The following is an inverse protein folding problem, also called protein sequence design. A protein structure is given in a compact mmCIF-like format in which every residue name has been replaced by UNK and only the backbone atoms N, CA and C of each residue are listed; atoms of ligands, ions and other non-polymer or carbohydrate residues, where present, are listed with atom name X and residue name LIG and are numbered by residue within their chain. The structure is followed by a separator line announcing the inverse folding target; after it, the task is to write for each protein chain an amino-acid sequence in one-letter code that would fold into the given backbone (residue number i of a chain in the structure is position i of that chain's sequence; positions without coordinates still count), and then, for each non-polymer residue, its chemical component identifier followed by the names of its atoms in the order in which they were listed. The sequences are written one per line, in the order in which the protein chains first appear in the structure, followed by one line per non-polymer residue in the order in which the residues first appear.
data_IF_711042037494
#
_entry.id   IF_711042037494
#
_cell.length_a   1.000
_cell.length_b   1.000
_cell.length_c   1.000
_cell.angle_alpha   90.00
_cell.angle_beta   90.00
_cell.angle_gamma   90.00
#
_symmetry.space_group_name_H-M   'P 1'
#
loop_
_entity.id
_entity.type
_entity.pdbx_description
1 polymer ?
#
# COMPACT_ATOMS: atom_id res chain seq x y z
N UNK A 1 5.64 11.02 -8.43
CA UNK A 1 6.65 10.22 -9.75
C UNK A 1 8.23 9.77 -8.25
N UNK A 2 8.63 10.49 -7.97
CA UNK A 2 9.92 10.68 -7.13
C UNK A 2 9.88 10.36 -5.31
N UNK A 3 8.42 10.37 -4.73
CA UNK A 3 7.99 9.79 -3.49
C UNK A 3 8.92 8.23 -3.32
N UNK A 4 8.23 7.67 -3.90
CA UNK A 4 8.00 5.91 -3.95
C UNK A 4 9.33 5.79 -4.11
N UNK A 5 10.54 6.11 -5.46
CA UNK A 5 11.89 5.50 -5.43
C UNK A 5 12.55 6.05 -4.24
N UNK A 6 12.54 7.40 -3.80
CA UNK A 6 13.84 8.35 -2.47
C UNK A 6 13.39 7.50 -0.98
N UNK A 7 11.52 6.95 -0.98
CA UNK A 7 11.43 6.16 -0.05
C UNK A 7 12.33 5.07 -0.03
N UNK A 8 12.22 4.27 -0.76
CA UNK A 8 12.86 2.75 -1.37
C UNK A 8 14.14 3.22 -1.05
N UNK A 9 15.04 4.52 -1.79
CA UNK A 9 16.45 4.64 -2.00
C UNK A 9 16.79 4.41 -0.49
N UNK A 10 15.72 5.59 0.15
CA UNK A 10 16.22 5.81 1.84
C UNK A 10 16.04 4.69 3.19
N UNK A 11 15.27 3.39 2.67
CA UNK A 11 14.86 2.56 3.79
C UNK A 11 16.11 1.89 3.11
N UNK A 12 16.19 1.04 1.72
CA UNK A 12 17.28 0.03 1.78
C UNK A 12 18.47 0.51 1.87
N UNK A 13 19.42 1.90 1.59
CA UNK A 13 20.42 2.30 1.99
C UNK A 13 20.72 2.01 3.75
N UNK A 14 19.72 2.29 4.40
CA UNK A 14 19.68 2.50 5.97
C UNK A 14 19.93 1.08 6.48
N UNK A 15 19.37 -0.02 5.62
CA UNK A 15 19.44 -1.41 6.28
C UNK A 15 20.81 -1.63 5.51
N UNK A 16 21.35 -1.02 4.34
CA UNK A 16 22.80 -1.87 4.00
C UNK A 16 23.63 -1.21 4.85
N UNK A 17 23.74 0.41 5.02
CA UNK A 17 24.54 1.08 6.41
C UNK A 17 24.42 0.15 7.54
N UNK A 18 23.74 -0.67 7.85
CA UNK A 18 23.88 -0.95 8.97
C UNK A 18 24.32 -2.78 9.25
N UNK A 19 24.33 -3.01 8.11
CA UNK A 19 25.42 -4.28 7.34
C UNK A 19 25.06 -5.47 8.42
N UNK A 20 25.95 -6.44 8.86
CA UNK A 20 25.54 -7.50 10.14
C UNK A 20 24.89 -6.96 11.26
N UNK A 21 24.72 -5.49 11.44
CA UNK A 21 23.87 -5.42 12.63
C UNK A 21 22.45 -5.50 11.87
N UNK A 22 21.92 -5.59 10.76
CA UNK A 22 20.73 -5.77 9.89
C UNK A 22 20.32 -7.47 10.35
N UNK A 23 19.69 -7.70 11.33
CA UNK A 23 19.81 -9.16 11.14
C UNK A 23 18.05 -9.81 12.17
N UNK A 24 17.14 -9.13 11.00
CA UNK A 24 15.61 -9.28 11.49
C UNK A 24 15.41 -10.75 11.68
N UNK A 25 14.53 -11.21 12.32
CA UNK A 25 13.83 -12.43 12.59
C UNK A 25 12.60 -12.29 11.81
N UNK A 26 11.81 -10.97 11.27
CA UNK A 26 11.07 -11.11 10.21
C UNK A 26 11.17 -9.53 9.48
N UNK A 27 10.10 -8.60 8.41
CA UNK A 27 10.37 -8.16 7.92
C UNK A 27 8.72 -7.70 7.16
N UNK A 28 8.48 -6.53 7.64
CA UNK A 28 7.33 -6.08 7.39
C UNK A 28 7.44 -4.63 6.65
N UNK A 29 6.55 -3.94 5.48
CA UNK A 29 6.77 -2.42 5.07
C UNK A 29 5.51 -1.82 4.68
N UNK A 30 5.09 -1.27 5.04
CA UNK A 30 3.74 -0.14 4.39
C UNK A 30 3.87 0.07 3.24
N UNK A 31 2.42 -0.48 2.33
CA UNK A 31 2.24 -0.24 0.86
C UNK A 31 3.55 -0.59 0.09
N UNK A 32 4.25 0.63 -0.25
CA UNK A 32 5.66 0.44 -0.90
C UNK A 32 6.73 -0.01 -0.05
N UNK A 33 6.65 -0.01 1.16
CA UNK A 33 7.27 -0.68 1.97
C UNK A 33 7.88 -1.80 2.20
N UNK A 34 7.09 -2.71 1.04
CA UNK A 34 7.17 -4.56 1.31
C UNK A 34 8.30 -4.49 0.63
N UNK A 35 8.33 -3.58 -0.88
CA UNK A 35 9.86 -3.89 -1.79
C UNK A 35 11.07 -3.37 -0.89
N UNK A 36 10.93 -2.23 -0.02
CA UNK A 36 11.92 -2.01 0.55
C UNK A 36 12.40 -3.28 1.74
N UNK A 37 11.37 -4.17 2.56
CA UNK A 37 11.75 -5.34 2.98
C UNK A 37 12.37 -6.70 2.47
N UNK A 38 11.46 -6.69 1.06
CA UNK A 38 11.80 -8.01 -0.02
C UNK A 38 12.85 -7.32 -0.15
N UNK A 39 13.80 -6.76 -0.55
CA UNK A 39 15.06 -5.87 -0.61
C UNK A 39 16.20 -6.17 0.44
N UNK A 40 16.02 -5.37 1.43
CA UNK A 40 16.76 -5.59 2.72
C UNK A 40 16.74 -6.95 3.19
N UNK A 41 15.95 -7.61 2.68
CA UNK A 41 16.28 -9.06 3.12
C UNK A 41 16.47 -10.32 2.11
N UNK A 42 17.02 -9.24 1.06
CA UNK A 42 17.42 -10.19 -0.21
C UNK A 42 16.74 -10.82 -0.96
N UNK A 43 15.08 -10.97 -0.80
CA UNK A 43 14.49 -11.74 -1.53
C UNK A 43 14.35 -10.61 -2.99
N UNK A 44 14.97 -9.60 -3.14
CA UNK A 44 15.05 -9.10 -4.20
C UNK A 44 16.73 -8.40 -4.27
N UNK A 45 16.95 -8.25 -6.10
CA UNK A 45 18.05 -7.47 -5.85
C UNK A 45 18.05 -5.81 -5.32
N UNK A 46 19.08 -5.03 -5.10
CA UNK A 46 18.28 -3.50 -5.16
C UNK A 46 17.71 -3.39 -6.45
N UNK A 47 18.81 -3.18 -7.67
CA UNK A 47 18.43 -3.13 -8.80
C UNK A 47 17.23 -3.19 -9.32
N UNK A 48 16.25 -4.45 -9.07
CA UNK A 48 15.10 -5.29 -9.38
C UNK A 48 14.25 -4.34 -8.64
N UNK A 49 14.54 -4.11 -7.38
CA UNK A 49 13.58 -3.43 -6.35
C UNK A 49 13.32 -1.91 -6.87
N UNK A 50 13.86 -1.39 -7.27
CA UNK A 50 14.26 0.04 -7.34
C UNK A 50 13.25 -0.02 -8.85
N UNK A 51 13.90 -1.06 -9.98
CA UNK A 51 12.88 -1.02 -11.25
C UNK A 51 11.87 -1.09 -10.63
N UNK A 52 11.16 -2.20 -9.91
CA UNK A 52 9.84 -2.25 -10.00
C UNK A 52 9.06 -1.23 -8.85
N UNK A 53 9.94 -0.62 -8.02
CA UNK A 53 9.44 0.62 -7.80
C UNK A 53 8.70 1.84 -8.39
N UNK A 54 10.27 2.12 -9.76
CA UNK A 54 9.75 3.08 -10.37
C UNK A 54 8.42 2.65 -11.26
N UNK A 55 8.70 1.58 -11.93
CA UNK A 55 7.40 1.20 -12.52
C UNK A 55 5.70 1.53 -12.05
N UNK A 56 6.19 1.08 -10.26
CA UNK A 56 4.87 1.13 -9.90
C UNK A 56 4.57 2.82 -9.76
N UNK A 57 5.43 3.36 -9.65
CA UNK A 57 5.10 4.74 -9.25
C UNK A 57 4.48 5.37 -10.50
N UNK A 58 5.18 4.82 -11.72
CA UNK A 58 4.58 5.24 -12.77
C UNK A 58 3.36 5.25 -13.12
N UNK A 59 3.02 3.66 -13.24
CA UNK A 59 1.76 2.91 -12.99
C UNK A 59 0.62 3.31 -12.89
N UNK A 60 0.83 3.72 -11.52
CA UNK A 60 0.06 4.66 -10.19
C UNK A 60 -0.26 5.75 -10.58
N UNK A 61 0.88 6.85 -11.13
CA UNK A 61 0.53 8.32 -11.88
C UNK A 61 -0.63 8.06 -12.67
N UNK A 62 -0.29 7.07 -13.77
CA UNK A 62 -0.85 6.70 -15.21
C UNK A 62 -2.32 6.81 -14.42
N UNK A 63 -2.64 5.76 -13.47
CA UNK A 63 -4.16 5.23 -13.18
C UNK A 63 -4.86 6.74 -13.09
N UNK A 64 -3.95 7.62 -11.53
CA UNK A 64 -4.24 8.64 -11.02
C UNK A 64 -4.98 9.36 -11.95
N UNK A 65 -4.24 9.88 -13.10
CA UNK A 65 -4.27 10.56 -14.21
C UNK A 65 -5.28 10.05 -15.19
N UNK A 66 -5.80 8.92 -15.03
CA UNK A 66 -7.09 8.44 -16.14
C UNK A 66 -8.30 8.50 -15.43
N UNK A 67 -8.23 8.12 -14.08
CA UNK A 67 -9.19 8.10 -12.89
C UNK A 67 -9.34 9.01 -11.53
N UNK A 68 -9.41 10.19 -11.19
CA UNK A 68 -8.98 11.20 -10.26
C UNK A 68 -10.10 10.73 -9.33
N UNK A 69 -9.05 10.63 -8.16
CA UNK A 69 -9.71 9.77 -6.78
C UNK A 69 -9.31 10.66 -5.60
N UNK A 70 -9.54 10.39 -4.75
CA UNK A 70 -9.00 10.79 -3.16
C UNK A 70 -8.49 9.57 -2.36
N UNK A 71 -8.22 9.85 -0.95
CA UNK A 71 -8.34 9.06 0.22
C UNK A 71 -8.62 9.91 1.26
N UNK A 72 -9.47 9.22 2.87
CA UNK A 72 -9.31 10.02 3.60
C UNK A 72 -9.22 8.99 4.82
N UNK A 73 -8.84 9.32 6.34
CA UNK A 73 -8.26 9.03 7.17
C UNK A 73 -9.45 8.96 8.37
N UNK A 74 -9.68 7.73 8.69
CA UNK A 74 -11.14 7.54 9.63
C UNK A 74 -10.21 7.36 10.78
N UNK A 75 -10.92 8.01 12.25
CA UNK A 75 -10.84 7.33 13.00
C UNK A 75 -11.31 7.56 14.26
N UNK A 76 -11.17 6.25 15.00
CA UNK A 76 -12.25 6.00 15.93
C UNK A 76 -13.90 5.35 15.63
N UNK A 77 -13.88 4.48 14.58
CA UNK A 77 -14.77 3.87 14.48
C UNK A 77 -14.11 2.48 14.19
N UNK A 78 -15.06 1.54 14.57
CA UNK A 78 -14.78 0.73 14.16
C UNK A 78 -14.34 -0.59 12.71
N UNK A 79 -13.68 -1.49 12.28
CA UNK A 79 -13.54 -1.77 10.93
C UNK A 79 -14.64 -1.77 10.51
N UNK A 80 -15.56 -2.88 10.69
CA UNK A 80 -16.83 -3.90 10.00
C UNK A 80 -17.90 -2.48 9.85
N UNK A 81 -17.75 -0.98 10.76
CA UNK A 81 -18.83 -0.07 10.84
C UNK A 81 -18.17 1.19 9.36
N UNK A 82 -16.86 0.78 9.50
CA UNK A 82 -16.09 1.82 8.03
C UNK A 82 -16.10 1.31 6.81
N UNK A 83 -16.27 -0.25 6.72
CA UNK A 83 -16.50 -1.43 5.85
C UNK A 83 -18.15 -1.29 5.10
N UNK A 84 -18.82 -1.51 6.36
CA UNK A 84 -20.33 -1.16 5.89
C UNK A 84 -20.98 -0.20 5.48
N UNK A 85 -20.13 1.51 5.90
CA UNK A 85 -20.47 2.61 5.30
C UNK A 85 -20.10 2.43 4.00
N UNK A 86 -18.64 2.04 3.90
CA UNK A 86 -18.13 1.82 2.15
C UNK A 86 -19.36 1.43 1.39
N UNK A 87 -19.17 0.31 1.26
CA UNK A 87 -20.35 -1.06 1.10
C UNK A 87 -21.59 -0.43 0.47
N UNK A 88 -22.48 0.45 1.27
CA UNK A 88 -23.76 1.19 1.42
C UNK A 88 -23.80 2.65 0.56
N UNK A 89 -22.18 3.20 0.54
CA UNK A 89 -22.01 4.38 -0.08
C UNK A 89 -22.21 4.22 -1.56
N UNK A 90 -22.74 5.56 -2.17
CA UNK A 90 -22.97 4.78 -4.01
C UNK A 90 -21.37 5.61 -4.80
N UNK A 91 -21.23 4.87 -5.47
CA UNK A 91 -19.95 5.10 -6.24
C UNK A 91 -18.93 4.18 -5.73
N UNK A 92 -17.86 4.22 -5.83
CA UNK A 92 -16.54 3.45 -5.20
C UNK A 92 -15.75 4.23 -4.43
N UNK A 93 -15.70 3.60 -3.26
CA UNK A 93 -15.26 3.98 -2.33
C UNK A 93 -15.09 2.30 -1.25
N UNK A 94 -14.09 2.14 -0.79
CA UNK A 94 -13.32 1.25 -0.16
C UNK A 94 -13.10 1.45 1.20
N UNK A 95 -12.63 0.16 2.41
CA UNK A 95 -11.48 0.68 3.19
C UNK A 95 -10.18 0.38 2.51
N UNK A 96 -9.42 0.96 2.55
CA UNK A 96 -7.89 0.58 1.77
C UNK A 96 -6.73 0.24 2.86
N UNK A 97 -6.40 0.93 4.17
CA UNK A 97 -5.59 0.72 5.02
C UNK A 97 -5.55 0.67 5.99
N UNK A 98 -5.78 -0.46 6.97
CA UNK A 98 -5.85 -0.97 8.04
C UNK A 98 -4.40 -0.69 8.76
N UNK A 99 -4.54 0.58 9.34
CA UNK A 99 -2.97 0.84 10.20
C UNK A 99 -3.12 0.84 11.35
N UNK A 100 -4.29 0.55 12.19
CA UNK A 100 -4.02 -0.39 13.72
C UNK A 100 -5.66 0.07 14.10
N UNK A 101 -6.11 -0.61 15.52
CA UNK A 101 -7.06 -0.88 15.60
C UNK A 101 -7.86 0.65 15.61
N UNK A 102 -8.95 0.84 14.95
CA UNK A 102 -9.54 2.23 15.54
C UNK A 102 -8.85 3.60 14.24
N UNK A 103 -8.20 2.94 13.49
CA UNK A 103 -7.79 4.24 12.45
C UNK A 103 -7.42 3.10 10.88
N UNK A 104 -8.90 3.31 10.02
CA UNK A 104 -8.27 3.26 8.64
C UNK A 104 -8.15 4.22 7.85
N UNK A 105 -7.63 4.16 6.61
CA UNK A 105 -7.58 4.85 5.26
C UNK A 105 -8.78 4.38 4.67
N UNK A 106 -9.47 5.14 3.84
CA UNK A 106 -10.63 4.81 2.59
C UNK A 106 -10.26 5.29 1.31
N UNK A 107 -10.91 4.98 0.77
CA UNK A 107 -10.03 5.30 -1.15
C UNK A 107 -11.04 4.99 -1.85
N UNK A 108 -11.21 6.18 -2.89
CA UNK A 108 -12.00 5.99 -4.34
C UNK A 108 -12.53 7.20 -4.64
N UNK A 109 -13.36 7.22 -5.43
CA UNK A 109 -13.96 8.12 -6.12
C UNK A 109 -14.28 9.62 -5.16
N UNK A 110 -13.98 10.68 -5.20
CA UNK A 110 -13.43 12.15 -4.60
C UNK A 110 -15.44 12.45 -4.25
N UNK A 111 -16.15 12.08 -4.76
CA UNK A 111 -17.68 12.54 -4.62
C UNK A 111 -18.04 11.20 -3.46
N UNK A 112 -17.99 9.77 -3.38
CA UNK A 112 -18.16 8.72 -3.04
C UNK A 112 -17.53 8.77 -1.15
N UNK A 113 -16.15 9.13 -1.10
CA UNK A 113 -15.10 9.46 -0.42
C UNK A 113 -16.03 10.73 0.30
N UNK A 114 -16.07 11.45 -0.05
CA UNK A 114 -16.57 12.98 0.78
C UNK A 114 -18.18 12.31 1.59
N UNK A 115 -18.84 11.05 0.45
CA UNK A 115 -20.26 11.14 1.23
C UNK A 115 -19.71 9.93 2.41
N UNK A 116 -18.86 9.42 1.79
CA UNK A 116 -18.78 8.61 3.31
C UNK A 116 -18.42 8.61 4.30
N UNK A 117 -17.24 10.04 3.99
CA UNK A 117 -16.76 11.02 4.81
C UNK A 117 -18.15 11.48 6.29
N UNK A 118 -18.74 11.87 5.61
CA UNK A 118 -20.25 12.26 6.41
C UNK A 118 -20.45 11.36 6.43
N UNK A 119 -21.22 9.92 6.67
CA UNK A 119 -22.13 8.81 7.05
C UNK A 119 -21.06 8.71 8.24
N UNK A 120 -19.70 8.27 7.96
CA UNK A 120 -18.80 8.04 9.41
C UNK A 120 -18.54 9.34 10.66
N UNK A 121 -18.69 10.28 10.00
CA UNK A 121 -18.78 11.55 11.48
C UNK A 121 -20.29 11.00 11.83
N UNK A 122 -21.17 11.07 11.07
CA UNK A 122 -22.73 11.09 11.44
C UNK A 122 -22.89 9.52 12.45
N UNK A 123 -22.08 8.49 12.11
CA UNK A 123 -21.89 7.37 12.90
C UNK A 123 -20.78 7.51 13.95
N UNK A 124 -20.40 8.34 14.36
CA UNK A 124 -19.24 8.55 15.77
C UNK A 124 -18.40 8.47 15.35
N UNK A 125 -17.15 8.63 14.15
CA UNK A 125 -16.04 8.91 13.76
C UNK A 125 -15.56 10.46 14.50
N UNK A 126 -15.02 10.44 15.32
CA UNK A 126 -13.72 10.90 16.12
C UNK A 126 -13.02 12.14 14.85
N UNK A 127 -12.99 11.41 13.92
CA UNK A 127 -12.19 12.07 12.35
C UNK A 127 -13.04 11.76 11.51
N UNK A 128 -13.38 12.46 10.09
CA UNK A 128 -12.99 11.82 9.24
C UNK A 128 -12.43 12.97 8.39
N UNK A 129 -11.30 12.71 7.56
CA UNK A 129 -11.00 13.70 6.70
C UNK A 129 -10.02 13.43 5.81
N UNK A 130 -10.42 14.03 4.44
CA UNK A 130 -9.56 13.85 3.12
C UNK A 130 -8.19 14.25 3.08
N UNK A 131 -7.26 13.12 3.35
CA UNK A 131 -5.79 13.01 2.86
C UNK A 131 -5.54 14.30 1.54
N UNK A 132 -4.10 15.26 1.71
CA UNK A 132 -3.58 15.81 0.82
C UNK A 132 -3.08 14.63 -0.81
N UNK A 133 -3.74 13.97 -1.31
CA UNK A 133 -3.21 13.11 -1.47
C UNK A 133 -3.94 13.58 -2.96
N UNK A 134 -3.65 12.86 -4.19
CA UNK A 134 -4.12 13.21 -5.61
C UNK A 134 -4.49 11.65 -6.31
N UNK A 135 -5.04 10.79 -5.71
CA UNK A 135 -5.35 9.28 -5.97
C UNK A 135 -5.89 8.95 -5.26
N UNK A 136 -6.75 7.64 -5.37
CA UNK A 136 -7.32 6.31 -5.11
C UNK A 136 -6.66 5.34 -4.85
N UNK A 137 -5.37 5.23 -4.12
CA UNK A 137 -4.50 4.00 -3.75
C UNK A 137 -5.48 3.15 -3.42
N UNK A 138 -5.24 1.97 -3.53
CA UNK A 138 -5.41 0.61 -2.81
C UNK A 138 -6.86 0.53 -2.95
N UNK A 139 -7.51 1.11 -4.04
CA UNK A 139 -8.86 1.30 -4.56
C UNK A 139 -8.97 0.63 -5.45
N UNK A 140 -10.01 0.15 -6.31
CA UNK A 140 -10.45 -0.50 -7.64
C UNK A 140 -9.95 0.23 -8.87
N UNK A 141 -10.03 1.79 -8.38
CA UNK A 141 -9.61 2.76 -9.64
C UNK A 141 -8.01 2.53 -10.25
N UNK A 142 -6.96 1.58 -8.92
CA UNK A 142 -5.78 1.48 -9.20
C UNK A 142 -5.58 -0.16 -9.76
N UNK A 143 -6.39 -0.96 -10.59
CA UNK A 143 -6.54 -1.86 -11.28
C UNK A 143 -5.71 -1.80 -12.42
N UNK A 144 -5.94 -0.61 -13.26
CA UNK A 144 -4.71 -0.91 -14.43
C UNK A 144 -3.31 -0.82 -13.87
N UNK A 145 -2.59 0.21 -12.61
CA UNK A 145 -1.47 -0.17 -11.94
C UNK A 145 -1.54 -1.45 -11.53
N UNK A 146 -2.20 -2.56 -11.48
CA UNK A 146 -1.91 -3.12 -10.98
C UNK A 146 -1.58 -4.78 -11.71
N UNK A 147 -1.75 -4.70 -13.40
CA UNK A 147 -1.88 -5.26 -14.19
C UNK A 147 -0.44 -4.73 -14.05
N UNK A 148 -0.39 -3.65 -15.10
CA UNK A 148 1.11 -3.26 -15.10
C UNK A 148 2.40 -3.87 -14.22
N UNK A 149 2.26 -3.90 -12.98
CA UNK A 149 2.82 -4.02 -11.97
C UNK A 149 3.09 -5.57 -11.60
N UNK A 150 2.08 -6.65 -11.87
CA UNK A 150 1.55 -7.99 -11.97
C UNK A 150 2.41 -8.66 -13.28
N UNK A 151 2.74 -7.73 -13.82
CA UNK A 151 3.71 -8.27 -15.33
C UNK A 151 4.82 -7.86 -15.14
N UNK A 152 5.33 -7.01 -14.38
CA UNK A 152 6.77 -6.40 -14.57
C UNK A 152 7.22 -7.37 -13.04
N UNK A 153 6.31 -7.83 -12.02
CA UNK A 153 6.89 -8.83 -10.79
C UNK A 153 6.85 -10.34 -11.75
N UNK A 154 6.30 -10.61 -12.82
CA UNK A 154 6.23 -12.08 -13.58
C UNK A 154 7.77 -12.03 -14.02
N UNK A 155 8.06 -11.02 -14.19
CA UNK A 155 9.66 -10.69 -14.94
C UNK A 155 10.51 -10.54 -14.44
N UNK A 156 10.51 -10.77 -12.76
CA UNK A 156 11.48 -10.51 -11.75
C UNK A 156 11.60 -11.66 -10.91
N UNK A 157 13.22 -11.73 -11.10
CA UNK A 157 13.60 -12.88 -10.11
C UNK A 157 13.28 -12.51 -8.63
N UNK A 158 13.10 -13.99 -7.82
CA UNK A 158 12.88 -13.18 -6.84
C UNK A 158 14.10 -14.60 -5.85
N UNK A 159 14.55 -14.41 -4.65
CA UNK A 159 15.53 -14.80 -4.16
C UNK A 159 15.36 -15.13 -2.38
N UNK A 160 15.65 -16.47 -2.12
CA UNK A 160 15.83 -16.90 -0.58
C UNK A 160 16.26 -15.55 0.20
N UNK A 161 15.19 -15.52 0.91
CA UNK A 161 15.55 -13.96 1.81
C UNK A 161 16.00 -14.79 3.23
N UNK A 162 16.35 -13.55 3.72
CA UNK A 162 17.17 -13.94 5.47
C UNK A 162 16.05 -14.58 6.80
N UNK A 163 14.54 -13.48 5.63
CA UNK A 163 13.58 -13.99 6.92
C UNK A 163 12.34 -13.75 6.76
N UNK A 164 11.26 -14.31 7.03
CA UNK A 164 9.27 -14.07 6.46
C UNK A 164 9.85 -12.28 6.17
N UNK A 165 8.99 -12.36 5.03
CA UNK A 165 8.18 -11.47 5.09
C UNK A 165 6.55 -11.31 5.63
N UNK A 166 6.54 -10.15 6.23
CA UNK A 166 4.64 -9.75 6.62
C UNK A 166 4.33 -9.23 4.88
N UNK A 167 3.55 -9.47 4.45
CA UNK A 167 2.86 -9.53 3.03
C UNK A 167 1.55 -8.21 3.49
N UNK A 168 1.43 -7.61 2.67
CA UNK A 168 0.26 -6.52 3.02
C UNK A 168 -1.54 -6.66 2.81
N UNK A 169 -0.97 -7.66 2.03
CA UNK A 169 -2.67 -8.40 1.21
C UNK A 169 -3.25 -9.32 1.88
N UNK A 170 -2.19 -10.37 2.65
CA UNK A 170 -2.61 -11.70 3.55
C UNK A 170 -2.44 -10.84 5.21
N UNK A 171 -1.85 -10.05 5.27
CA UNK A 171 -1.07 -9.29 6.95
C UNK A 171 -0.58 -10.88 7.70
N UNK A 172 0.38 -12.12 6.47
CA UNK A 172 0.40 -12.39 7.36
C UNK A 172 1.86 -13.23 6.95
N UNK A 173 2.89 -13.64 7.73
CA UNK A 173 4.50 -13.88 7.63
C UNK A 173 4.56 -14.88 6.73
N UNK A 174 5.37 -15.03 5.45
CA UNK A 174 5.58 -15.85 4.52
C UNK A 174 7.19 -15.92 4.13
N UNK A 175 6.81 -17.30 3.64
CA UNK A 175 8.87 -17.44 2.89
C UNK A 175 8.68 -18.09 1.75
N UNK A 176 7.38 -18.99 1.21
CA UNK A 176 7.55 -19.35 -0.11
C UNK A 176 7.65 -17.95 -0.74
N UNK A 177 8.34 -18.18 -2.26
CA UNK A 177 8.43 -16.89 -3.33
C UNK A 177 7.13 -17.22 -3.96
N UNK A 178 6.83 -18.68 -4.31
CA UNK A 178 5.66 -18.44 -5.04
C UNK A 178 4.46 -17.53 -4.58
N UNK A 179 4.36 -18.46 -3.46
CA UNK A 179 3.05 -17.13 -2.33
C UNK A 179 3.74 -15.72 -2.13
N UNK A 180 4.88 -15.44 -2.08
CA UNK A 180 5.41 -13.85 -2.00
C UNK A 180 5.19 -13.05 -3.29
N UNK A 181 5.28 -13.77 -4.59
CA UNK A 181 5.17 -13.39 -5.67
C UNK A 181 3.91 -13.07 -6.51
#
# INVERSE_FOLDING_TARGET
RVTQPAVFLHSTILASVLGNKFNPDMAAGHSLGEFSALTATGILSFESGLKLVYQRALAMQKACEAQPGTMAAVLGLDDNAVEEICSNTNGIVVAANYNCPGQLVISGEVAAVDAACESMKAAGAKRALRLPVGGAFHSPLMEPARLELEAAIAETEFFKGKCPIYQNVSARAESDLGTIR
#
